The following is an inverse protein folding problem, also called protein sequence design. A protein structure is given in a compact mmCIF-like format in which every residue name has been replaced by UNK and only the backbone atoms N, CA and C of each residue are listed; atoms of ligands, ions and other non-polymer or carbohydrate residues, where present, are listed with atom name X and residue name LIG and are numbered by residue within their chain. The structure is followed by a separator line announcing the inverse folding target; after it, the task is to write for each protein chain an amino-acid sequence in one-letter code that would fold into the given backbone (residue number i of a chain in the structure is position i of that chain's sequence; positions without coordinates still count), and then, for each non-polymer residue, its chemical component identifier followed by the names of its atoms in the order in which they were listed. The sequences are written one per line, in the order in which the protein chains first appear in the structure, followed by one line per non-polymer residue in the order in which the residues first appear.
data_IF_807819080306
#
_entry.id   IF_807819080306
#
_cell.length_a   1.000
_cell.length_b   1.000
_cell.length_c   1.000
_cell.angle_alpha   90.00
_cell.angle_beta   90.00
_cell.angle_gamma   90.00
#
_symmetry.space_group_name_H-M   'P 1'
#
loop_
_entity.id
_entity.type
_entity.pdbx_description
1 polymer ?
#
# COMPACT_ATOMS: atom_id res chain seq x y z
N UNK A 1 11.30 34.54 -9.14
CA UNK A 1 11.83 33.29 -9.49
C UNK A 1 10.26 32.56 -10.03
N UNK A 2 10.62 32.03 -11.17
CA UNK A 2 8.71 32.07 -11.83
C UNK A 2 8.31 30.34 -10.86
N UNK A 3 7.17 30.26 -10.56
CA UNK A 3 6.85 28.79 -10.06
C UNK A 3 6.10 28.17 -11.84
N UNK A 4 6.02 29.21 -12.46
CA UNK A 4 5.92 28.45 -14.04
C UNK A 4 6.23 27.59 -14.33
N UNK A 5 7.75 27.43 -14.18
CA UNK A 5 8.98 26.07 -14.58
C UNK A 5 8.64 25.20 -13.96
N UNK A 6 8.04 24.65 -12.67
CA UNK A 6 7.53 23.31 -12.20
C UNK A 6 6.63 22.63 -12.85
N UNK A 7 5.45 23.30 -13.54
CA UNK A 7 4.30 22.81 -13.97
C UNK A 7 5.04 22.00 -15.34
N UNK A 8 5.82 22.75 -16.03
CA UNK A 8 6.25 22.33 -17.17
C UNK A 8 7.27 20.92 -17.09
N UNK A 9 7.59 20.63 -16.27
CA UNK A 9 8.39 19.22 -16.01
C UNK A 9 7.56 18.38 -15.15
N UNK A 10 6.47 18.57 -14.96
CA UNK A 10 5.09 17.96 -15.05
C UNK A 10 4.26 17.27 -16.06
N UNK A 11 3.75 18.43 -16.41
CA UNK A 11 3.23 18.58 -17.80
C UNK A 11 3.42 17.82 -19.29
N UNK A 12 3.79 16.74 -19.51
CA UNK A 12 3.71 15.68 -20.49
C UNK A 12 2.30 15.28 -20.35
N UNK A 13 1.09 15.60 -21.26
CA UNK A 13 -0.14 15.28 -21.16
C UNK A 13 -0.15 13.71 -21.90
N UNK A 14 -0.89 12.98 -20.79
CA UNK A 14 -1.32 11.40 -21.47
C UNK A 14 -2.38 11.59 -21.97
N UNK A 15 -2.49 10.43 -23.04
CA UNK A 15 -3.82 10.18 -22.86
C UNK A 15 -4.98 9.52 -21.65
N UNK A 16 -4.25 8.89 -20.83
CA UNK A 16 -4.62 8.51 -20.02
C UNK A 16 -5.03 9.32 -18.82
N UNK A 17 -5.75 8.72 -17.53
CA UNK A 17 -6.33 9.77 -16.55
C UNK A 17 -5.93 8.87 -15.51
N UNK A 18 -5.17 9.64 -14.65
CA UNK A 18 -4.69 8.83 -13.27
C UNK A 18 -5.87 8.18 -12.46
N UNK A 19 -6.79 9.36 -12.38
CA UNK A 19 -7.81 9.09 -11.51
C UNK A 19 -8.72 7.61 -11.81
N UNK A 20 -8.93 7.63 -13.14
CA UNK A 20 -9.29 6.28 -13.79
C UNK A 20 -8.91 5.12 -13.61
N UNK A 21 -7.57 5.60 -13.56
CA UNK A 21 -6.14 3.97 -13.49
C UNK A 21 -6.46 3.60 -12.07
N UNK A 22 -6.45 5.06 -10.84
CA UNK A 22 -6.82 4.33 -9.56
C UNK A 22 -8.31 3.67 -9.46
N UNK A 23 -8.82 4.39 -9.87
CA UNK A 23 -10.35 3.58 -9.96
C UNK A 23 -10.38 2.38 -10.50
N UNK A 24 -9.60 1.69 -11.41
CA UNK A 24 -9.68 0.50 -12.23
C UNK A 24 -9.04 -0.43 -10.89
N UNK A 25 -8.05 0.26 -10.61
CA UNK A 25 -7.40 -0.77 -9.35
C UNK A 25 -7.46 -1.11 -8.50
N UNK A 26 -8.61 0.09 -7.88
CA UNK A 26 -9.49 -0.50 -6.26
C UNK A 26 -10.44 -1.30 -6.78
N UNK A 27 -11.03 -1.62 -8.14
CA UNK A 27 -12.20 -2.86 -8.53
C UNK A 27 -11.55 -3.47 -8.60
N UNK A 28 -10.15 -4.03 -9.07
CA UNK A 28 -9.00 -4.99 -9.40
C UNK A 28 -8.59 -5.32 -7.45
N UNK A 29 -8.75 -4.81 -6.83
CA UNK A 29 -8.34 -4.93 -5.19
C UNK A 29 -9.61 -5.37 -4.77
N UNK A 30 -10.85 -4.66 -4.73
CA UNK A 30 -12.01 -5.09 -4.34
C UNK A 30 -12.21 -7.04 -4.94
N UNK A 31 -11.99 -7.10 -6.16
CA UNK A 31 -12.06 -8.59 -6.55
C UNK A 31 -11.31 -9.35 -5.70
N UNK A 32 -10.26 -8.70 -5.73
CA UNK A 32 -9.10 -9.82 -5.04
C UNK A 32 -9.49 -9.59 -3.38
N UNK A 33 -10.24 -8.34 -3.00
CA UNK A 33 -10.74 -8.85 -1.26
C UNK A 33 -11.66 -9.93 -1.72
N UNK A 34 -12.57 -9.78 -2.40
CA UNK A 34 -13.91 -10.85 -2.25
C UNK A 34 -13.46 -12.34 -2.42
N UNK A 35 -12.28 -12.64 -3.35
CA UNK A 35 -11.62 -13.60 -3.58
C UNK A 35 -10.79 -14.26 -2.85
N UNK A 36 -10.23 -13.15 -2.16
CA UNK A 36 -9.56 -13.99 -0.59
C UNK A 36 -10.31 -14.34 0.47
N UNK A 37 -11.59 -13.12 0.72
CA UNK A 37 -12.18 -13.61 2.07
C UNK A 37 -13.01 -15.27 1.36
N UNK A 38 -13.18 -15.50 0.41
CA UNK A 38 -13.69 -16.71 -0.33
C UNK A 38 -13.38 -17.91 0.26
N UNK A 39 -11.72 -17.59 -0.19
CA UNK A 39 -10.54 -18.76 0.27
C UNK A 39 -10.40 -18.81 1.90
N UNK A 40 -10.77 -17.47 2.40
CA UNK A 40 -10.37 -17.62 3.83
C UNK A 40 -11.45 -18.21 4.09
N UNK A 41 -12.88 -18.35 4.05
CA UNK A 41 -13.82 -18.92 4.48
C UNK A 41 -14.11 -20.70 4.07
N UNK A 42 -13.26 -21.11 3.08
CA UNK A 42 -13.40 -22.45 2.79
C UNK A 42 -12.20 -22.95 2.94
N UNK A 43 -10.85 -22.94 3.01
CA UNK A 43 -10.02 -23.59 3.42
C UNK A 43 -9.16 -22.93 4.90
N UNK A 44 -9.38 -24.17 6.02
CA UNK A 44 -8.87 -23.89 7.50
C UNK A 44 -7.79 -24.24 7.69
N UNK A 45 -6.21 -24.10 6.67
CA UNK A 45 -5.61 -24.63 6.87
C UNK A 45 -4.60 -23.16 7.81
N UNK A 46 -3.58 -23.29 8.76
CA UNK A 46 -3.30 -22.40 9.43
C UNK A 46 -1.85 -22.37 9.51
N UNK A 47 -0.94 -21.55 9.43
CA UNK A 47 0.17 -20.73 9.49
C UNK A 47 0.70 -20.07 10.65
N UNK A 48 1.46 -20.80 11.74
CA UNK A 48 1.52 -20.29 13.08
C UNK A 48 0.43 -19.43 13.55
N UNK A 49 -0.08 -20.38 14.08
CA UNK A 49 -1.95 -20.06 14.60
C UNK A 49 -2.30 -19.28 13.85
N UNK A 50 -2.62 -18.43 12.54
CA UNK A 50 -3.35 -18.16 12.04
C UNK A 50 -3.76 -18.57 10.48
N UNK A 51 -5.20 -18.86 10.60
CA UNK A 51 -5.37 -18.75 8.96
C UNK A 51 -4.91 -18.33 7.93
N UNK A 52 -3.78 -19.35 7.07
CA UNK A 52 -3.32 -18.83 5.91
C UNK A 52 -4.17 -17.71 4.48
N UNK A 53 -5.23 -17.55 4.40
CA UNK A 53 -5.66 -16.41 3.89
C UNK A 53 -5.79 -15.34 4.59
N UNK A 54 -5.71 -14.84 6.08
CA UNK A 54 -6.23 -13.90 6.46
C UNK A 54 -5.20 -12.93 6.10
N UNK A 55 -3.98 -13.24 5.84
CA UNK A 55 -2.77 -12.40 5.17
C UNK A 55 -3.24 -11.53 3.66
N UNK A 56 -3.53 -12.21 3.09
CA UNK A 56 -3.41 -12.18 1.63
C UNK A 56 -5.25 -11.01 1.96
N UNK A 57 -6.51 -11.40 2.49
CA UNK A 57 -7.51 -10.87 2.59
C UNK A 57 -7.24 -9.55 3.43
N UNK A 58 -6.38 -9.37 4.17
CA UNK A 58 -6.11 -7.95 5.11
C UNK A 58 -5.04 -7.13 3.61
N UNK A 59 -4.03 -7.39 3.18
CA UNK A 59 -3.62 -7.00 1.72
C UNK A 59 -4.22 -6.92 0.88
N UNK A 60 -5.12 -7.43 0.32
CA UNK A 60 -6.51 -7.14 -0.34
C UNK A 60 -7.70 -6.11 -0.30
N UNK A 61 -7.41 -5.95 1.32
CA UNK A 61 -8.48 -5.07 1.64
C UNK A 61 -8.20 -3.62 1.64
N UNK A 62 -6.84 -3.95 2.01
CA UNK A 62 -5.46 -2.44 2.37
C UNK A 62 -5.52 -1.84 1.25
N UNK A 63 -4.68 -2.49 0.06
CA UNK A 63 -4.98 -2.06 -1.75
C UNK A 63 -6.63 -1.16 -1.65
N UNK A 64 -7.42 -1.82 -1.63
CA UNK A 64 -8.80 -1.62 -2.29
C UNK A 64 -9.02 -0.22 -1.37
N UNK A 65 -8.61 0.08 -0.24
CA UNK A 65 -8.63 1.67 0.79
C UNK A 65 -8.10 2.13 -0.24
N UNK A 66 -6.32 1.95 -0.06
CA UNK A 66 -5.17 2.99 -1.01
C UNK A 66 -5.68 3.35 -2.39
N UNK A 67 -6.00 2.32 -2.85
CA UNK A 67 -6.79 2.79 -4.39
C UNK A 67 -7.95 3.93 -4.70
N UNK A 68 -8.67 3.50 -3.50
CA UNK A 68 -9.99 4.49 -3.32
C UNK A 68 -9.50 5.99 -3.14
N UNK A 69 -9.14 5.70 -2.41
CA UNK A 69 -8.47 6.98 -1.92
C UNK A 69 -7.44 7.95 -2.72
N UNK A 70 -6.60 7.04 -3.54
CA UNK A 70 -5.99 7.96 -4.32
C UNK A 70 -6.79 7.90 -5.53
N UNK A 71 -7.96 6.78 -5.89
CA UNK A 71 -8.62 7.87 -7.17
C UNK A 71 -9.18 8.78 -6.33
N UNK A 72 -10.38 8.98 -5.25
CA UNK A 72 -10.70 10.11 -4.84
C UNK A 72 -9.68 11.56 -4.82
N UNK A 73 -8.69 11.53 -4.22
CA UNK A 73 -7.72 12.72 -4.18
C UNK A 73 -7.78 13.36 -5.56
N UNK A 74 -7.54 12.34 -6.39
CA UNK A 74 -7.10 12.23 -7.81
C UNK A 74 -8.06 13.33 -9.01
N UNK A 75 -9.05 12.30 -8.40
CA UNK A 75 -10.61 13.16 -9.08
C UNK A 75 -10.67 14.63 -8.73
N UNK A 76 -10.19 15.02 -7.50
CA UNK A 76 -9.85 16.13 -7.09
C UNK A 76 -8.99 17.58 -8.24
N UNK A 77 -8.35 16.88 -8.47
CA UNK A 77 -7.33 17.62 -9.45
C UNK A 77 -7.43 17.92 -10.97
N UNK A 78 -7.15 19.11 -10.94
CA UNK A 78 -7.16 19.79 -12.26
C UNK A 78 -6.54 18.67 -13.27
N UNK A 79 -7.45 18.50 -14.45
CA UNK A 79 -7.07 17.84 -15.90
C UNK A 79 -5.47 18.30 -16.32
N UNK A 80 -4.66 18.89 -16.36
CA UNK A 80 -3.31 18.71 -16.70
C UNK A 80 -2.68 17.73 -15.68
N UNK A 81 -2.78 18.17 -14.36
CA UNK A 81 -1.98 16.68 -13.42
C UNK A 81 -2.84 15.55 -13.13
N UNK A 82 -3.96 15.25 -13.71
CA UNK A 82 -4.84 14.00 -13.49
C UNK A 82 -4.23 13.07 -14.56
N UNK A 83 -3.79 13.99 -16.32
CA UNK A 83 -2.80 13.44 -17.35
C UNK A 83 -1.66 13.94 -17.28
N UNK A 84 -1.11 14.03 -16.08
CA UNK A 84 0.50 13.99 -16.16
C UNK A 84 1.33 12.70 -16.28
N UNK A 85 2.42 12.69 -17.02
CA UNK A 85 3.26 11.37 -17.13
C UNK A 85 3.35 11.10 -16.01
N UNK A 86 3.90 11.96 -15.05
CA UNK A 86 4.46 11.24 -13.76
C UNK A 86 3.04 10.44 -12.52
N UNK A 87 1.99 11.11 -12.78
CA UNK A 87 0.89 10.06 -11.91
C UNK A 87 0.59 8.90 -12.51
N UNK A 88 0.27 9.39 -14.37
CA UNK A 88 -0.15 7.90 -14.85
C UNK A 88 1.00 6.68 -14.70
N UNK A 89 2.07 7.28 -14.48
CA UNK A 89 3.36 6.01 -14.46
C UNK A 89 3.45 5.59 -13.09
N UNK A 90 3.11 6.54 -12.00
CA UNK A 90 3.48 6.14 -10.76
C UNK A 90 2.05 5.09 -10.44
N UNK A 91 0.68 5.37 -10.81
CA UNK A 91 -0.29 4.21 -11.21
C UNK A 91 0.13 2.88 -11.69
N UNK A 92 0.64 3.26 -12.97
CA UNK A 92 1.25 2.17 -13.72
C UNK A 92 2.38 1.38 -12.38
N UNK A 93 2.91 2.12 -12.20
CA UNK A 93 4.08 1.00 -10.91
C UNK A 93 3.29 0.73 -9.99
N UNK A 94 2.40 1.59 -9.27
CA UNK A 94 1.44 1.28 -8.35
C UNK A 94 0.92 -1.07 -9.02
N UNK A 95 -0.12 -0.22 -9.53
CA UNK A 95 -0.12 -1.64 -10.50
C UNK A 95 0.50 -2.75 -10.56
N UNK A 96 1.58 -2.39 -11.20
CA UNK A 96 2.81 -3.64 -11.15
C UNK A 96 2.82 -4.20 -9.54
N UNK A 97 3.24 -3.51 -8.59
CA UNK A 97 3.57 -3.65 -7.10
C UNK A 97 2.32 -4.25 -6.76
N UNK A 98 1.41 -4.04 -7.06
CA UNK A 98 -0.36 -4.77 -6.28
C UNK A 98 -0.27 -6.17 -6.54
N UNK A 99 -0.62 -5.80 -8.16
CA UNK A 99 -0.30 -7.31 -8.61
C UNK A 99 1.31 -8.32 -8.29
N UNK A 100 2.21 -8.08 -8.43
CA UNK A 100 2.99 -9.21 -8.17
C UNK A 100 3.26 -8.92 -6.30
N UNK A 101 2.99 -8.36 -5.44
CA UNK A 101 2.41 -9.01 -3.98
C UNK A 101 0.97 -9.47 -3.76
N UNK A 102 0.10 -9.54 -4.29
CA UNK A 102 -0.97 -10.00 -4.20
C UNK A 102 -1.00 -11.92 -4.92
N UNK A 103 0.20 -11.66 -6.48
CA UNK A 103 -0.22 -12.95 -6.22
C UNK A 103 1.25 -14.02 -5.58
N UNK A 104 2.46 -13.49 -5.43
CA UNK A 104 3.55 -14.00 -4.63
C UNK A 104 2.59 -14.20 -2.74
N UNK A 105 1.82 -13.15 -2.32
CA UNK A 105 1.18 -13.44 -1.23
C UNK A 105 0.00 -14.37 -1.49
N UNK A 106 -0.63 -14.88 -2.32
CA UNK A 106 -1.38 -15.31 -2.65
C UNK A 106 -0.73 -17.00 -2.49
N UNK A 107 0.68 -17.12 -3.33
CA UNK A 107 1.09 -18.51 -3.75
C UNK A 107 2.01 -18.79 -2.42
N UNK A 108 2.52 -18.38 -1.60
CA UNK A 108 3.33 -18.50 -0.28
C UNK A 108 1.83 -19.03 1.00
N UNK A 109 0.90 -18.12 0.53
CA UNK A 109 -0.39 -19.14 1.48
C UNK A 109 -0.49 -20.61 1.05
N UNK A 110 -0.69 -20.24 -0.42
CA UNK A 110 -1.29 -21.75 -0.78
C UNK A 110 -0.07 -22.81 -0.22
N UNK A 111 0.89 -22.04 -0.28
CA UNK A 111 2.23 -23.69 0.31
C UNK A 111 1.87 -23.28 1.30
N UNK A 112 1.51 -22.50 2.52
CA UNK A 112 2.08 -22.36 4.17
C UNK A 112 3.02 -21.92 3.91
N UNK A 113 3.34 -20.70 3.47
CA UNK A 113 4.55 -20.29 3.86
C UNK A 113 4.26 -18.81 4.12
N UNK A 114 5.53 -18.32 5.01
CA UNK A 114 5.59 -16.95 5.10
C UNK A 114 6.32 -16.30 3.50
N UNK A 115 5.46 -15.33 3.84
CA UNK A 115 5.73 -14.27 2.46
C UNK A 115 6.73 -13.27 2.79
N UNK A 116 6.49 -12.83 3.76
CA UNK A 116 7.49 -11.78 4.35
C UNK A 116 8.60 -12.24 5.22
N UNK A 117 9.95 -11.96 5.25
CA UNK A 117 10.50 -12.39 7.22
C UNK A 117 10.83 -14.00 5.97
N UNK A 118 10.84 -14.30 5.34
CA UNK A 118 11.60 -15.55 4.27
C UNK A 118 12.53 -15.74 4.18
N UNK A 119 13.55 -16.38 4.86
CA UNK A 119 15.02 -16.15 4.27
C UNK A 119 15.41 -17.30 3.90
N UNK A 120 14.26 -18.83 4.04
CA UNK A 120 14.53 -19.92 4.04
C UNK A 120 15.56 -20.49 2.78
N UNK A 121 15.25 -19.63 1.59
CA UNK A 121 16.17 -19.58 0.09
C UNK A 121 16.55 -17.80 -0.29
N UNK A 122 17.72 -17.92 -1.56
CA UNK A 122 18.17 -16.88 -2.03
C UNK A 122 16.65 -16.49 -2.46
N UNK A 123 16.12 -17.48 -3.44
CA UNK A 123 14.91 -17.27 -4.06
C UNK A 123 13.70 -16.14 -3.08
N UNK A 124 13.55 -16.45 -1.58
CA UNK A 124 12.76 -16.00 -0.68
C UNK A 124 13.31 -14.55 -0.16
N UNK A 125 14.20 -14.79 0.08
CA UNK A 125 15.17 -13.41 0.23
C UNK A 125 14.83 -12.42 -0.90
N UNK A 126 15.23 -12.79 -2.19
CA UNK A 126 15.07 -11.78 -3.52
C UNK A 126 13.20 -11.71 -3.34
N UNK A 127 12.66 -12.11 -3.29
CA UNK A 127 10.97 -12.21 -3.20
C UNK A 127 10.62 -10.98 -1.93
N UNK A 128 11.22 -11.39 -0.94
CA UNK A 128 10.86 -10.71 0.39
C UNK A 128 11.99 -8.98 0.05
N UNK A 129 12.68 -8.77 -0.62
CA UNK A 129 13.02 -7.53 -1.13
C UNK A 129 12.46 -6.95 -2.15
N UNK A 130 11.93 -7.62 -2.91
CA UNK A 130 10.95 -6.95 -3.90
C UNK A 130 9.87 -6.58 -3.72
N UNK A 131 8.94 -7.08 -2.47
CA UNK A 131 8.22 -6.82 -1.85
C UNK A 131 8.40 -5.24 -1.17
N UNK A 132 9.58 -5.58 -0.16
CA UNK A 132 9.52 -4.30 0.34
C UNK A 132 10.02 -3.06 -0.81
N UNK A 133 10.85 -3.17 -2.08
CA UNK A 133 10.38 -2.25 -3.55
C UNK A 133 9.34 -1.93 -3.83
N UNK A 134 8.19 -2.96 -3.80
CA UNK A 134 6.77 -2.57 -4.49
C UNK A 134 6.06 -1.98 -3.55
N UNK A 135 6.51 -1.78 -2.00
CA UNK A 135 6.03 -1.25 -1.11
C UNK A 135 6.81 0.39 -0.88
N UNK A 136 8.11 0.51 -1.52
CA UNK A 136 8.32 2.06 -1.98
C UNK A 136 7.70 2.43 -2.38
N UNK A 137 7.57 1.37 -4.12
CA UNK A 137 6.77 2.32 -4.86
C UNK A 137 5.63 2.84 -4.66
N UNK A 138 4.53 1.99 -3.97
CA UNK A 138 2.97 2.77 -3.44
C UNK A 138 3.44 3.73 -2.66
N UNK A 139 4.56 4.39 -1.69
CA UNK A 139 4.92 5.50 -0.93
C UNK A 139 4.95 6.79 -1.93
N UNK A 140 5.99 6.20 -2.87
CA UNK A 140 6.31 7.23 -3.83
C UNK A 140 5.46 7.84 -4.59
N UNK A 141 4.38 6.91 -5.06
CA UNK A 141 2.79 7.20 -5.76
C UNK A 141 2.12 8.15 -4.65
N UNK A 142 1.91 7.90 -3.09
CA UNK A 142 1.09 8.45 -2.38
C UNK A 142 2.19 10.11 -2.25
N UNK A 143 3.03 10.05 -2.25
CA UNK A 143 3.95 11.74 -2.33
C UNK A 143 3.39 12.23 -3.29
N UNK A 144 3.73 11.98 -4.72
CA UNK A 144 3.14 12.10 -6.00
C UNK A 144 2.04 13.01 -5.91
N UNK A 145 1.07 11.81 -5.50
CA UNK A 145 -0.21 13.03 -5.65
C UNK A 145 -0.37 13.81 -4.06
N UNK A 146 0.35 13.33 -3.20
CA UNK A 146 0.32 14.46 -2.27
C UNK A 146 0.93 15.85 -2.74
N UNK A 147 1.54 16.21 -3.31
CA UNK A 147 2.57 17.28 -3.89
C UNK A 147 2.09 17.85 -5.41
N UNK A 148 1.47 16.53 -6.04
CA UNK A 148 0.30 17.59 -7.18
C UNK A 148 -0.82 18.12 -5.98
N UNK A 149 -1.43 17.60 -5.15
CA UNK A 149 -2.53 18.12 -4.67
C UNK A 149 -2.33 19.50 -3.72
N UNK A 150 -0.97 19.79 -3.26
CA UNK A 150 -0.37 20.76 -3.28
C UNK A 150 0.26 22.18 -3.97
N UNK A 151 0.46 21.52 -4.98
CA UNK A 151 0.98 22.64 -5.77
C UNK A 151 -0.43 22.64 -6.51
N UNK A 152 -1.38 21.77 -7.72
CA UNK A 152 -2.62 21.94 -8.37
C UNK A 152 -3.23 23.32 -7.71
N UNK A 153 -3.40 24.92 -8.20
CA UNK A 153 -4.15 25.53 -7.66
C UNK A 153 -5.60 25.25 -8.14
N UNK A 154 -5.41 24.71 -9.46
CA UNK A 154 -6.95 24.66 -10.00
C UNK A 154 -7.30 23.35 -9.71
N UNK A 155 -7.01 22.93 -8.75
CA UNK A 155 -7.91 21.65 -7.79
C UNK A 155 -8.96 22.03 -7.32
N UNK A 156 -9.97 21.25 -7.50
CA UNK A 156 -11.36 21.30 -7.07
C UNK A 156 -11.05 21.06 -5.63
N UNK A 157 -10.26 22.18 -4.45
CA UNK A 157 -10.36 21.78 -3.33
C UNK A 157 -10.08 23.34 -2.58
N UNK A 158 -10.96 23.13 -1.19
CA UNK A 158 -10.61 24.48 -0.70
C UNK A 158 -8.84 24.58 0.13
N UNK A 159 -8.53 25.59 0.86
CA UNK A 159 -7.33 25.69 1.15
C UNK A 159 -7.17 24.45 2.43
N UNK A 160 -8.53 24.46 2.71
CA UNK A 160 -7.58 23.55 4.23
C UNK A 160 -7.71 21.91 3.83
N UNK A 161 -8.67 21.42 3.47
CA UNK A 161 -8.83 20.42 2.49
C UNK A 161 -7.78 20.14 1.60
N UNK A 162 -7.10 20.86 1.02
CA UNK A 162 -5.53 21.10 0.14
C UNK A 162 -4.52 20.49 1.29
N UNK A 163 -4.54 21.34 2.34
CA UNK A 163 -3.67 21.01 3.10
C UNK A 163 -3.26 19.68 3.88
N UNK A 164 -4.84 19.51 4.47
CA UNK A 164 -4.84 18.21 5.17
C UNK A 164 -5.03 16.89 4.26
N UNK A 165 -5.12 16.41 3.15
CA UNK A 165 -4.57 15.85 2.03
C UNK A 165 -3.13 15.75 1.92
N UNK A 166 -2.52 16.75 0.91
CA UNK A 166 -1.25 17.38 0.85
C UNK A 166 0.12 16.57 1.99
N UNK A 167 -0.12 17.20 3.61
CA UNK A 167 0.39 17.33 4.50
C UNK A 167 -0.20 15.30 5.30
N UNK A 168 -1.05 14.99 5.32
CA UNK A 168 -1.63 13.54 5.68
C UNK A 168 -0.70 12.63 5.05
N UNK A 169 -1.16 12.63 3.87
CA UNK A 169 -0.29 12.08 2.74
C UNK A 169 1.33 11.84 3.18
N UNK A 170 1.90 13.22 2.70
CA UNK A 170 3.09 13.25 3.06
C UNK A 170 3.61 12.49 4.63
N UNK A 171 2.89 12.70 5.82
CA UNK A 171 2.95 12.01 6.78
C UNK A 171 3.11 10.81 6.78
N UNK A 172 2.37 10.42 6.37
CA UNK A 172 1.80 8.67 5.93
C UNK A 172 2.74 8.22 5.29
N UNK A 173 3.77 8.89 4.96
CA UNK A 173 4.55 8.61 4.04
C UNK A 173 6.31 8.41 5.15
N UNK A 174 6.03 9.50 5.38
CA UNK A 174 7.18 9.38 6.38
C UNK A 174 7.29 8.16 7.68
N UNK A 175 5.97 7.95 8.16
CA UNK A 175 5.61 7.44 8.74
C UNK A 175 5.49 6.03 8.72
N UNK A 176 5.32 5.60 7.70
CA UNK A 176 5.10 4.48 7.05
C UNK A 176 6.65 3.75 6.75
N UNK A 177 7.62 4.39 6.19
CA UNK A 177 9.11 4.62 6.16
C UNK A 177 9.85 3.80 7.62
N UNK A 178 9.18 5.37 8.54
CA UNK A 178 9.79 4.75 9.91
C UNK A 178 9.52 3.23 10.55
N UNK A 179 8.24 3.31 10.35
CA UNK A 179 7.61 2.00 11.16
C UNK A 179 8.17 0.83 9.88
N UNK A 180 8.12 0.78 9.06
CA UNK A 180 8.64 -0.52 8.09
C UNK A 180 10.39 -0.17 8.78
N UNK A 181 11.31 0.04 8.77
CA UNK A 181 12.43 0.43 9.26
C UNK A 181 12.51 -0.04 10.44
N UNK A 182 11.57 0.35 11.10
CA UNK A 182 11.91 -0.43 12.93
C UNK A 182 11.39 -1.87 12.64
N UNK A 183 10.32 -2.28 12.12
CA UNK A 183 9.73 -3.61 11.88
C UNK A 183 10.83 -4.64 10.89
N UNK A 184 11.52 -3.72 10.16
CA UNK A 184 12.81 -5.13 9.34
C UNK A 184 14.15 -5.14 10.27
N UNK A 185 14.39 -3.78 10.72
CA UNK A 185 15.81 -3.99 11.75
C UNK A 185 15.50 -4.84 13.21
N UNK A 186 13.99 -4.69 13.51
CA UNK A 186 14.06 -5.39 14.30
C UNK A 186 13.50 -6.79 14.18
N UNK A 187 14.11 -7.80 13.01
CA UNK A 187 13.58 -8.46 12.40
C UNK A 187 12.14 -9.21 12.63
N UNK A 188 10.95 -8.40 12.71
CA UNK A 188 9.96 -8.66 13.69
C UNK A 188 8.98 -7.57 13.93
N UNK A 189 7.64 -7.99 14.33
CA UNK A 189 6.91 -7.06 15.00
C UNK A 189 6.36 -6.90 16.14
N UNK A 190 7.40 -7.87 17.02
CA UNK A 190 7.29 -7.88 18.47
C UNK A 190 8.65 -7.02 19.47
N UNK A 191 7.88 -6.21 20.31
CA UNK A 191 8.73 -5.94 21.30
C UNK A 191 8.57 -6.77 22.32
N UNK A 192 10.04 -7.53 22.72
CA UNK A 192 9.89 -8.64 23.34
C UNK A 192 9.34 -10.30 22.94
N UNK A 193 9.18 -11.18 23.54
CA UNK A 193 8.58 -12.43 23.08
C UNK A 193 7.84 -12.66 23.82
N UNK A 194 6.68 -12.98 22.81
CA UNK A 194 4.90 -13.82 23.63
C UNK A 194 5.22 -14.94 23.63
N UNK A 195 4.34 -15.36 24.63
CA UNK A 195 4.49 -17.08 24.71
C UNK A 195 3.38 -17.53 23.23
N UNK A 196 3.84 -18.90 22.68
CA UNK A 196 3.64 -19.14 21.73
C UNK A 196 2.07 -19.29 21.22
N UNK A 197 1.16 -19.31 22.06
CA UNK A 197 -0.76 -19.17 22.03
C UNK A 197 -0.90 -17.57 22.68
N UNK A 198 0.15 -16.65 22.91
CA UNK A 198 -0.28 -15.04 23.97
C UNK A 198 -1.66 -14.89 22.72
N UNK A 199 -2.75 -14.54 23.88
CA UNK A 199 -3.49 -13.61 23.15
C UNK A 199 -3.32 -12.59 22.46
N UNK A 200 -4.01 -12.40 20.94
CA UNK A 200 -3.65 -11.49 20.44
C UNK A 200 -5.27 -10.63 19.89
N UNK A 201 -5.47 -9.66 19.45
CA UNK A 201 -6.44 -8.78 18.86
C UNK A 201 -7.11 -10.13 17.91
N UNK A 202 -8.61 -10.00 17.73
CA UNK A 202 -8.46 -11.05 16.80
C UNK A 202 -8.82 -10.06 15.19
N UNK A 203 -8.29 -10.74 14.40
CA UNK A 203 -8.44 -9.91 13.12
C UNK A 203 -7.00 -9.28 12.91
N UNK A 204 -6.60 -8.01 13.47
CA UNK A 204 -5.37 -7.40 13.30
C UNK A 204 -4.08 -8.41 14.09
N UNK A 205 -4.36 -9.08 14.57
CA UNK A 205 -3.23 -10.23 15.53
C UNK A 205 -2.22 -9.62 16.22
N UNK A 206 -2.72 -8.04 16.71
CA UNK A 206 -1.63 -7.58 17.61
C UNK A 206 -1.75 -8.37 18.99
N UNK A 207 -0.38 -8.51 19.63
CA UNK A 207 0.39 -9.08 20.84
C UNK A 207 -0.69 -8.61 21.73
N UNK A 208 -1.58 -8.67 23.15
CA UNK A 208 -1.91 -8.28 23.91
C UNK A 208 -0.85 -8.28 25.24
N UNK A 209 0.12 -9.03 25.34
CA UNK A 209 1.08 -9.56 26.52
C UNK A 209 2.86 -8.61 25.94
N UNK A 210 3.32 -8.63 24.93
CA UNK A 210 4.31 -7.55 24.34
C UNK A 210 3.49 -6.57 23.74
N UNK A 211 4.43 -5.72 23.32
CA UNK A 211 4.70 -4.89 22.70
C UNK A 211 4.41 -5.27 20.98
N UNK A 212 3.27 -4.54 20.35
CA UNK A 212 3.85 -4.76 18.90
C UNK A 212 3.80 -3.39 17.77
N UNK A 213 5.24 -3.39 16.92
CA UNK A 213 5.16 -2.21 16.46
C UNK A 213 3.95 -1.37 15.37
N UNK A 214 3.50 -2.66 14.75
CA UNK A 214 2.68 -2.51 13.68
C UNK A 214 1.87 -1.22 14.69
N UNK A 215 1.06 0.37 13.05
CA UNK A 215 0.53 0.42 14.01
C UNK A 215 -0.87 0.32 14.90
N UNK A 216 -1.12 1.08 16.12
CA UNK A 216 -2.26 1.15 16.61
C UNK A 216 -3.46 1.96 16.34
#
# INVERSE_FOLDING_TARGET
MHIRSAIEVFAWPTRFDAARFFDRLFFAALGMTMLTLGMYALDNRMLNGEPIWLKPFKFAVSFAILFATLAWASKKLSRPWRKSLVLVTGAGASAAAFFFEMSYIGAQASRQELSHFNEATPFHEMMYGLMGTGATVLMLTVSIVAVATLLDRDARLDQCLRLSIGLGFLLTVVLTFWVAGELAGNGGRYIGTPSVNGPKIPIVGWSMEVGDLRPA
#
